data_IF_183522991462
#
_entry.id   IF_183522991462
#
_cell.length_a   1.000
_cell.length_b   1.000
_cell.length_c   1.000
_cell.angle_alpha   90.00
_cell.angle_beta   90.00
_cell.angle_gamma   90.00
#
_symmetry.space_group_name_H-M   'P 1'
#
loop_
_entity.id
_entity.type
_entity.pdbx_description
1 polymer ?
#
# COMPACT_ATOMS: atom_id res chain seq x y z
N UNK A 1 -12.64 -0.57 8.73
CA UNK A 1 -11.47 0.05 9.07
C UNK A 1 -11.16 -1.11 10.89
N UNK A 2 -12.87 -0.97 11.41
CA UNK A 2 -12.80 -1.71 12.90
C UNK A 2 -12.12 -2.77 12.92
N UNK A 3 -12.55 -4.30 12.12
CA UNK A 3 -11.42 -5.43 11.78
C UNK A 3 -10.63 -5.47 12.07
N UNK A 4 -9.38 -4.15 11.15
CA UNK A 4 -8.26 -4.78 10.68
C UNK A 4 -7.62 -3.95 11.94
N UNK A 5 -7.88 -2.90 12.35
CA UNK A 5 -6.92 -2.33 14.01
C UNK A 5 -7.24 -3.18 15.29
N UNK A 6 -8.46 -4.28 14.78
CA UNK A 6 -8.77 -4.56 16.17
C UNK A 6 -7.51 -6.23 15.66
N UNK A 7 -7.56 -6.47 14.62
CA UNK A 7 -6.16 -7.67 14.40
C UNK A 7 -5.07 -7.08 14.49
N UNK A 8 -4.48 -5.82 14.27
CA UNK A 8 -2.87 -5.43 14.08
C UNK A 8 -3.06 -5.06 15.85
N UNK A 9 -3.93 -4.67 16.65
CA UNK A 9 -3.78 -4.82 18.37
C UNK A 9 -3.79 -6.26 18.93
N UNK A 10 -4.26 -7.04 18.52
CA UNK A 10 -4.04 -8.29 18.44
C UNK A 10 -2.78 -9.03 18.73
N UNK A 11 -2.10 -8.62 17.38
CA UNK A 11 -0.70 -9.13 16.82
C UNK A 11 0.13 -8.64 17.60
N UNK A 12 0.59 -7.31 17.55
CA UNK A 12 0.90 -6.73 18.71
C UNK A 12 1.23 -6.70 19.83
N UNK A 13 0.29 -7.40 20.49
CA UNK A 13 0.56 -8.06 21.84
C UNK A 13 1.15 -8.98 21.77
N UNK A 14 1.53 -9.97 20.75
CA UNK A 14 3.02 -10.84 20.75
C UNK A 14 3.92 -10.44 20.37
N UNK A 15 4.40 -9.16 19.99
CA UNK A 15 5.22 -9.37 19.36
C UNK A 15 5.59 -7.90 19.40
N UNK A 16 6.66 -7.02 19.51
CA UNK A 16 7.30 -6.01 19.09
C UNK A 16 7.65 -5.60 17.53
N UNK A 17 7.68 -6.12 16.88
CA UNK A 17 7.96 -6.43 15.73
C UNK A 17 6.96 -5.65 14.48
N UNK A 18 6.84 -4.39 13.75
CA UNK A 18 6.00 -3.40 13.17
C UNK A 18 4.90 -4.48 12.22
N UNK A 19 3.65 -4.37 12.62
CA UNK A 19 2.56 -5.06 11.90
C UNK A 19 2.22 -4.32 10.88
N UNK A 20 2.49 -5.01 9.13
CA UNK A 20 2.10 -4.27 7.86
C UNK A 20 1.08 -4.84 7.26
N UNK A 21 0.32 -4.07 6.66
CA UNK A 21 -1.40 -4.75 6.40
C UNK A 21 -1.37 -4.49 4.72
N UNK A 22 -1.62 -5.97 4.37
CA UNK A 22 -1.66 -6.33 2.64
C UNK A 22 -3.19 -6.25 2.00
N UNK A 23 -4.21 -6.65 2.58
CA UNK A 23 -5.30 -6.70 1.97
C UNK A 23 -5.99 -5.35 1.19
N UNK A 24 -6.12 -5.84 0.14
CA UNK A 24 -7.03 -4.57 -1.43
C UNK A 24 -6.60 -3.29 -1.13
N UNK A 25 -5.88 -2.75 -1.36
CA UNK A 25 -4.63 -1.69 -1.07
C UNK A 25 -4.77 -1.48 -2.94
N UNK A 26 -5.78 -0.63 -3.04
CA UNK A 26 -5.65 -0.05 -4.64
C UNK A 26 -5.67 1.65 -4.81
N UNK A 27 -5.62 2.05 -3.61
CA UNK A 27 -5.78 3.57 -3.60
C UNK A 27 -4.91 4.30 -2.66
N UNK A 28 -4.85 5.58 -2.74
CA UNK A 28 -3.98 6.36 -1.40
C UNK A 28 -4.64 6.34 -0.42
N UNK A 29 -6.35 5.97 -0.56
CA UNK A 29 -7.08 6.78 0.62
C UNK A 29 -6.96 5.58 1.70
N UNK A 30 -7.02 4.25 0.39
CA UNK A 30 -6.91 2.96 1.48
C UNK A 30 -5.67 2.68 2.25
N UNK A 31 -4.34 3.25 1.30
CA UNK A 31 -3.23 3.49 2.17
C UNK A 31 -2.93 4.18 3.47
N UNK A 32 -4.11 5.25 3.47
CA UNK A 32 -3.71 6.13 4.40
C UNK A 32 -4.83 5.82 5.64
N UNK A 33 -5.81 5.44 5.57
CA UNK A 33 -6.41 4.66 6.25
C UNK A 33 -5.97 3.32 7.18
N UNK A 34 -5.56 2.81 6.28
CA UNK A 34 -4.57 1.19 6.76
C UNK A 34 -3.76 2.09 7.44
N UNK A 35 -2.29 2.70 6.89
CA UNK A 35 -1.66 3.03 7.44
C UNK A 35 -1.93 4.32 9.27
N UNK A 36 -3.03 4.18 9.18
CA UNK A 36 -3.14 4.99 10.43
C UNK A 36 -3.45 3.96 11.38
N UNK A 37 -3.49 2.54 11.36
CA UNK A 37 -3.99 1.79 12.36
C UNK A 37 -2.51 0.50 12.21
N UNK A 38 -1.88 0.48 11.33
CA UNK A 38 -0.19 -0.63 11.10
C UNK A 38 0.57 -0.03 10.74
N UNK A 39 1.29 -0.33 10.89
CA UNK A 39 2.63 0.52 10.89
C UNK A 39 3.47 0.32 9.27
N UNK A 40 2.72 -0.47 8.67
CA UNK A 40 3.13 -0.46 7.03
C UNK A 40 2.18 -0.98 6.24
N UNK A 41 2.20 -0.46 4.91
CA UNK A 41 0.82 -1.03 4.42
C UNK A 41 1.96 -1.99 2.82
N UNK A 42 1.33 -2.91 3.04
CA UNK A 42 1.49 -3.99 1.59
C UNK A 42 1.11 -4.05 0.26
N UNK A 43 1.40 -3.71 -0.86
CA UNK A 43 0.69 -3.15 -2.37
C UNK A 43 1.35 -4.42 -3.05
N UNK A 44 0.48 -5.49 -3.20
CA UNK A 44 0.82 -6.32 -4.11
C UNK A 44 0.48 -6.26 -5.68
N UNK A 45 -1.06 -6.76 -5.44
CA UNK A 45 -1.58 -6.90 -6.80
C UNK A 45 -1.78 -5.48 -7.65
N UNK A 46 -2.14 -4.87 -7.26
CA UNK A 46 -1.87 -3.10 -8.01
C UNK A 46 -1.01 -3.13 -8.34
N UNK A 47 0.22 -3.77 -8.07
CA UNK A 47 1.80 -2.99 -8.95
C UNK A 47 1.60 -4.03 -10.24
N UNK A 48 1.66 -5.41 -9.61
CA UNK A 48 1.23 -6.36 -10.38
C UNK A 48 0.31 -6.20 -11.90
N UNK A 49 -0.81 -5.54 -11.71
CA UNK A 49 -1.65 -5.06 -12.59
C UNK A 49 -1.36 -3.86 -13.72
N UNK A 50 -0.82 -3.04 -12.97
CA UNK A 50 -0.37 -2.08 -13.10
C UNK A 50 1.27 -2.06 -14.37
N UNK A 51 2.07 -3.06 -14.17
CA UNK A 51 2.68 -3.90 -14.85
C UNK A 51 2.10 -4.50 -16.18
N UNK A 52 1.27 -5.33 -15.78
CA UNK A 52 0.60 -5.83 -16.78
C UNK A 52 -0.36 -5.05 -18.23
N UNK A 53 -0.54 -4.09 -17.20
CA UNK A 53 -1.65 -3.09 -18.19
C UNK A 53 -0.41 -2.48 -19.72
N UNK A 54 0.77 -2.19 -19.04
CA UNK A 54 1.48 -1.48 -19.51
C UNK A 54 2.36 -2.22 -20.29
N UNK A 55 2.30 -3.42 -20.51
CA UNK A 55 2.96 -4.44 -21.47
C UNK A 55 2.47 -4.55 -22.98
N UNK A 56 3.36 -5.17 -23.75
CA UNK A 56 2.74 -5.23 -25.40
C UNK A 56 1.85 -6.38 -25.02
N UNK A 57 1.33 -6.63 -26.40
CA UNK A 57 0.69 -8.03 -26.92
C UNK A 57 1.80 -9.19 -26.47
N UNK A 58 3.09 -9.17 -26.68
CA UNK A 58 4.12 -10.08 -26.28
C UNK A 58 4.29 -10.21 -25.09
N UNK A 59 3.85 -9.53 -23.65
CA UNK A 59 4.24 -9.06 -22.73
C UNK A 59 5.92 -8.62 -22.19
N UNK A 60 6.30 -7.35 -23.40
CA UNK A 60 7.68 -6.90 -23.36
C UNK A 60 7.05 -5.75 -22.63
N UNK A 61 8.14 -5.09 -21.73
CA UNK A 61 8.00 -3.55 -21.23
C UNK A 61 8.06 -2.31 -22.43
N UNK A 62 7.20 -1.71 -21.88
CA UNK A 62 7.60 -0.59 -22.86
C UNK A 62 8.16 0.52 -22.05
N UNK A 63 7.88 2.04 -22.71
CA UNK A 63 8.45 2.91 -22.30
C UNK A 63 7.84 3.60 -21.40
N UNK A 64 6.32 3.21 -20.93
CA UNK A 64 5.61 3.65 -20.09
C UNK A 64 5.40 2.98 -19.21
N UNK A 65 6.29 1.63 -18.64
CA UNK A 65 5.90 0.58 -17.85
C UNK A 65 6.51 1.17 -16.32
N UNK A 66 8.08 1.63 -16.61
CA UNK A 66 8.57 2.31 -14.99
C UNK A 66 7.77 3.62 -14.81
N UNK A 67 7.33 4.49 -15.66
CA UNK A 67 6.73 5.67 -15.11
C UNK A 67 5.22 5.30 -14.74
N UNK A 68 4.47 4.12 -15.07
CA UNK A 68 3.36 4.00 -14.42
C UNK A 68 3.08 3.49 -13.12
N UNK A 69 4.45 2.90 -12.62
CA UNK A 69 4.43 2.34 -11.71
C UNK A 69 5.07 3.13 -10.68
N UNK A 70 5.80 3.56 -10.91
CA UNK A 70 6.53 4.76 -10.04
C UNK A 70 5.47 6.16 -9.76
N UNK A 71 4.73 6.15 -10.84
CA UNK A 71 3.50 7.00 -10.31
C UNK A 71 2.35 6.43 -9.33
N UNK A 72 2.20 5.33 -9.73
CA UNK A 72 1.36 4.49 -8.67
C UNK A 72 1.70 4.39 -7.49
N UNK A 73 2.59 3.71 -7.17
CA UNK A 73 4.17 3.88 -6.18
C UNK A 73 3.96 4.92 -5.37
N UNK A 74 4.08 6.57 -5.75
CA UNK A 74 4.42 7.51 -5.38
C UNK A 74 3.17 8.35 -4.87
N UNK A 75 2.01 8.21 -5.43
CA UNK A 75 0.53 8.10 -5.01
C UNK A 75 0.13 7.02 -3.59
N UNK A 76 0.65 6.01 -3.82
CA UNK A 76 0.38 5.19 -2.38
C UNK A 76 1.32 5.85 -1.15
N UNK A 77 2.55 5.76 -1.55
CA UNK A 77 3.30 6.53 -0.50
C UNK A 77 3.19 8.00 -0.25
N UNK A 78 2.42 8.59 -0.69
CA UNK A 78 1.76 9.97 -0.34
C UNK A 78 0.64 9.97 0.87
N UNK A 79 -0.03 8.56 0.77
CA UNK A 79 -1.40 8.29 1.29
C UNK A 79 -0.72 7.85 2.74
N UNK A 80 0.21 7.24 2.69
CA UNK A 80 1.01 6.40 3.92
C UNK A 80 1.98 7.35 5.08
N UNK A 81 2.40 8.50 4.17
CA UNK A 81 2.54 9.60 4.67
C UNK A 81 2.02 10.33 5.47
N UNK A 82 0.80 10.82 5.26
CA UNK A 82 -0.24 11.84 5.41
C UNK A 82 -1.04 10.96 6.53
N UNK A 83 -0.83 10.00 6.67
CA UNK A 83 -1.49 9.49 8.05
C UNK A 83 -0.47 9.32 9.31
N UNK A 84 1.09 9.03 9.17
CA UNK A 84 1.61 9.18 9.80
C UNK A 84 1.66 10.74 10.35
N UNK A 85 1.36 12.03 9.49
CA UNK A 85 1.59 13.29 9.69
C UNK A 85 0.39 13.47 10.69
N UNK A 86 -0.62 12.65 10.39
CA UNK A 86 -1.71 12.67 11.37
C UNK A 86 -1.83 12.43 12.51
N UNK A 87 -1.05 11.03 12.93
CA UNK A 87 -1.19 10.52 14.38
C UNK A 87 -0.09 11.01 14.97
N UNK A 88 0.74 12.32 14.60
CA UNK A 88 1.63 12.89 14.81
C UNK A 88 0.99 14.19 15.61
N UNK A 89 0.12 15.06 15.16
CA UNK A 89 -0.90 15.93 15.73
C UNK A 89 -1.90 15.39 17.10
#
# INVERSE_FOLDING_TARGET
PSLISGAVGRIKAHTELPVCVGFGVKTADHAKAIGAVADGVVVGSAIVNQIAGSLTKDGQATADTVPAVTTLVKGLSTGVRASRLAAAE
#
